data_IF_459389535463
#
_entry.id   IF_459389535463
#
_cell.length_a   1.000
_cell.length_b   1.000
_cell.length_c   1.000
_cell.angle_alpha   90.00
_cell.angle_beta   90.00
_cell.angle_gamma   90.00
#
_symmetry.space_group_name_H-M   'P 1'
#
loop_
_entity.id
_entity.type
_entity.pdbx_description
1 polymer ?
#
# COMPACT_ATOMS: atom_id res chain seq x y z
N UNK A 1 72.55 -60.11 -6.68
CA UNK A 1 71.97 -59.06 -6.60
C UNK A 1 71.14 -58.88 -5.30
N UNK A 2 71.19 -57.50 -4.85
CA UNK A 2 71.85 -57.72 -3.21
C UNK A 2 71.18 -58.08 -2.39
N UNK A 3 71.81 -58.50 -1.02
CA UNK A 3 70.96 -58.62 0.22
C UNK A 3 70.68 -57.42 1.51
N UNK A 4 69.54 -57.76 1.71
CA UNK A 4 69.39 -56.58 2.39
C UNK A 4 69.40 -57.17 3.86
N UNK A 5 69.71 -57.08 4.88
CA UNK A 5 70.09 -57.41 6.65
C UNK A 5 68.79 -56.37 7.14
N UNK A 6 68.25 -57.00 7.60
CA UNK A 6 67.04 -56.45 8.82
C UNK A 6 68.03 -55.37 9.51
N UNK A 7 67.67 -54.24 10.10
CA UNK A 7 67.83 -54.62 11.69
C UNK A 7 67.59 -55.22 12.87
N UNK A 8 68.61 -55.82 13.34
CA UNK A 8 68.22 -56.55 14.66
C UNK A 8 67.50 -55.53 15.72
N UNK A 9 66.35 -56.31 16.44
CA UNK A 9 65.50 -55.83 17.44
C UNK A 9 66.38 -55.53 19.07
N UNK A 10 67.09 -53.88 19.36
CA UNK A 10 67.56 -53.82 20.38
C UNK A 10 66.47 -53.35 21.03
N UNK A 11 65.80 -53.85 22.17
CA UNK A 11 64.88 -53.44 23.05
C UNK A 11 65.38 -52.65 23.98
N UNK A 12 65.69 -50.90 24.08
CA UNK A 12 66.23 -50.51 25.36
C UNK A 12 64.56 -50.69 26.65
N UNK A 13 64.69 -50.33 27.71
CA UNK A 13 63.79 -50.84 28.72
C UNK A 13 63.35 -49.80 28.38
N UNK A 14 62.25 -49.09 28.93
CA UNK A 14 61.13 -47.90 28.96
C UNK A 14 61.52 -47.91 30.26
N UNK A 15 62.07 -46.59 31.00
CA UNK A 15 61.54 -46.11 32.26
C UNK A 15 60.79 -45.01 32.68
N UNK A 16 59.55 -45.94 33.28
CA UNK A 16 58.29 -44.88 33.69
C UNK A 16 58.76 -44.26 33.83
N UNK A 17 58.39 -42.52 33.83
CA UNK A 17 58.24 -41.25 34.69
C UNK A 17 57.42 -41.89 35.95
N UNK A 18 57.85 -41.51 36.66
CA UNK A 18 57.25 -41.65 38.11
C UNK A 18 56.02 -40.21 38.49
N UNK A 19 54.73 -40.60 38.42
CA UNK A 19 53.78 -40.08 38.23
C UNK A 19 53.48 -39.80 39.83
N UNK A 20 54.39 -38.65 40.49
CA UNK A 20 54.48 -38.06 41.63
C UNK A 20 53.10 -37.18 41.48
N UNK A 21 51.98 -38.09 41.96
CA UNK A 21 50.75 -37.67 42.33
C UNK A 21 50.49 -36.77 43.57
N UNK A 22 50.82 -35.31 43.70
CA UNK A 22 50.35 -34.40 44.70
C UNK A 22 48.94 -34.46 44.77
N UNK A 23 48.54 -34.94 46.39
CA UNK A 23 47.44 -34.59 46.39
C UNK A 23 46.77 -33.13 46.55
N UNK A 24 46.15 -33.04 45.44
CA UNK A 24 45.63 -31.71 45.67
C UNK A 24 44.70 -31.09 46.71
N UNK A 25 45.13 -31.71 47.75
CA UNK A 25 44.62 -31.10 48.82
C UNK A 25 44.37 -29.59 48.83
N UNK A 26 43.16 -29.02 48.50
CA UNK A 26 42.93 -27.53 49.00
C UNK A 26 43.03 -26.98 49.60
N UNK A 27 43.79 -25.91 50.47
CA UNK A 27 44.45 -25.39 51.86
C UNK A 27 42.59 -25.30 52.35
N UNK A 28 42.41 -24.87 53.34
CA UNK A 28 41.19 -25.04 54.10
C UNK A 28 40.91 -23.64 54.11
N UNK A 29 39.67 -23.00 53.89
CA UNK A 29 39.03 -21.55 53.75
C UNK A 29 39.24 -20.82 55.34
N UNK A 30 39.84 -19.72 55.31
CA UNK A 30 39.64 -18.91 56.22
C UNK A 30 38.53 -18.33 56.43
N UNK A 31 37.97 -18.20 58.14
CA UNK A 31 36.88 -17.65 58.43
C UNK A 31 36.40 -16.52 57.62
N UNK A 32 36.91 -15.59 57.34
CA UNK A 32 36.26 -14.33 55.76
C UNK A 32 35.86 -15.05 54.77
N UNK A 33 36.36 -16.13 54.60
CA UNK A 33 35.98 -16.51 52.72
C UNK A 33 35.12 -17.51 53.05
N UNK A 34 34.61 -18.38 54.37
CA UNK A 34 33.74 -18.35 54.64
C UNK A 34 31.79 -18.23 54.39
N UNK A 35 32.35 -17.06 54.84
CA UNK A 35 31.32 -15.89 55.43
C UNK A 35 30.86 -15.18 53.86
N UNK A 36 31.96 -15.14 53.15
CA UNK A 36 31.28 -14.39 51.92
C UNK A 36 31.20 -15.48 51.00
N UNK A 37 31.25 -16.81 51.24
CA UNK A 37 30.79 -18.20 50.36
C UNK A 37 29.63 -17.88 50.54
N UNK A 38 29.14 -18.28 51.81
CA UNK A 38 27.91 -18.36 52.32
C UNK A 38 26.66 -17.33 51.82
N UNK A 39 27.25 -15.32 51.80
CA UNK A 39 26.58 -14.99 51.75
C UNK A 39 26.18 -14.76 50.22
N UNK A 40 27.64 -14.92 49.46
CA UNK A 40 27.25 -14.85 47.78
C UNK A 40 25.99 -16.08 47.31
N UNK A 41 26.45 -17.25 48.35
CA UNK A 41 25.31 -18.60 48.55
C UNK A 41 23.85 -17.97 48.21
N UNK A 42 23.75 -17.38 49.78
CA UNK A 42 22.52 -17.20 49.57
C UNK A 42 21.69 -15.83 48.42
N UNK A 43 22.43 -15.14 48.14
CA UNK A 43 22.52 -14.09 47.40
C UNK A 43 21.91 -14.65 46.40
N UNK A 44 22.83 -15.73 45.42
CA UNK A 44 22.47 -16.49 44.40
C UNK A 44 21.34 -17.65 44.33
N UNK A 45 20.62 -17.76 45.44
CA UNK A 45 19.92 -18.61 45.50
C UNK A 45 18.89 -17.71 45.24
N UNK A 46 18.44 -16.54 45.75
CA UNK A 46 17.34 -15.89 46.28
C UNK A 46 17.27 -15.28 44.56
N UNK A 47 18.48 -14.67 43.65
CA UNK A 47 18.50 -14.61 42.33
C UNK A 47 17.90 -15.66 41.35
N UNK A 48 18.47 -16.79 41.98
CA UNK A 48 17.77 -18.17 40.93
C UNK A 48 15.56 -18.05 41.48
N UNK A 49 16.04 -17.88 42.52
CA UNK A 49 14.15 -18.11 42.92
C UNK A 49 13.17 -17.08 42.42
N UNK A 50 13.79 -15.84 42.17
CA UNK A 50 13.18 -14.73 41.56
C UNK A 50 13.39 -15.28 40.11
N UNK A 51 13.80 -15.25 39.18
CA UNK A 51 14.56 -16.07 37.76
C UNK A 51 13.20 -17.14 37.46
N UNK A 52 13.35 -18.16 38.44
CA UNK A 52 12.04 -19.32 38.20
C UNK A 52 10.88 -18.58 38.11
N UNK A 53 10.35 -18.01 39.15
CA UNK A 53 9.21 -17.31 39.42
C UNK A 53 8.66 -16.39 37.88
N UNK A 54 9.67 -15.70 37.88
CA UNK A 54 9.67 -14.60 36.58
C UNK A 54 9.35 -15.83 35.05
N UNK A 55 10.37 -16.87 35.42
CA UNK A 55 10.04 -17.73 34.10
C UNK A 55 8.53 -18.32 33.79
N UNK A 56 8.09 -19.10 35.09
CA UNK A 56 6.53 -19.25 35.42
C UNK A 56 5.31 -18.67 34.79
N UNK A 57 5.76 -16.78 35.17
CA UNK A 57 4.83 -15.92 34.35
C UNK A 57 4.90 -15.72 33.24
N UNK A 58 5.96 -16.00 32.76
CA UNK A 58 6.20 -15.72 31.33
C UNK A 58 5.40 -17.39 30.32
N UNK A 59 5.19 -18.10 31.02
CA UNK A 59 5.15 -18.94 30.53
C UNK A 59 3.73 -19.33 30.22
N UNK A 60 3.17 -18.83 31.67
CA UNK A 60 1.74 -18.58 31.61
C UNK A 60 0.74 -17.19 30.52
N UNK A 61 1.64 -16.00 30.96
CA UNK A 61 1.31 -15.46 29.82
C UNK A 61 1.62 -15.91 28.53
N UNK A 62 2.46 -16.92 27.80
CA UNK A 62 2.46 -17.16 27.15
C UNK A 62 1.60 -18.02 26.26
N UNK A 63 0.81 -19.07 27.17
CA UNK A 63 0.20 -19.86 27.23
C UNK A 63 -1.10 -19.21 26.49
N UNK A 64 -1.34 -18.22 27.46
CA UNK A 64 -2.54 -16.97 27.36
C UNK A 64 -2.46 -16.65 25.75
N UNK A 65 -1.79 -16.00 25.59
CA UNK A 65 -1.50 -15.85 24.03
C UNK A 65 -1.97 -16.42 22.92
N UNK A 66 -1.08 -17.72 23.42
CA UNK A 66 -1.47 -18.72 22.31
C UNK A 66 -3.03 -19.19 22.13
N UNK A 67 -3.39 -18.77 23.19
CA UNK A 67 -4.92 -19.35 23.31
C UNK A 67 -5.77 -17.86 22.56
N UNK A 68 -5.62 -17.01 22.63
CA UNK A 68 -5.85 -15.64 22.24
C UNK A 68 -5.92 -15.65 20.86
N UNK A 69 -4.38 -16.20 19.96
CA UNK A 69 -4.20 -16.14 18.70
C UNK A 69 -5.24 -17.26 17.97
N UNK A 70 -5.21 -18.51 18.57
CA UNK A 70 -5.87 -19.60 18.50
C UNK A 70 -7.36 -19.15 17.96
N UNK A 71 -8.70 -18.23 19.26
CA UNK A 71 -9.75 -17.47 18.88
C UNK A 71 -9.46 -17.00 17.92
N UNK A 72 -8.57 -16.00 17.34
CA UNK A 72 -8.83 -14.54 16.48
C UNK A 72 -8.35 -15.47 15.02
N UNK A 73 -7.74 -16.39 14.98
CA UNK A 73 -7.37 -17.49 13.94
C UNK A 73 -8.89 -18.19 13.38
N UNK A 74 -9.55 -18.92 14.22
CA UNK A 74 -10.76 -19.59 14.04
C UNK A 74 -11.52 -18.16 13.31
N UNK A 75 -11.90 -17.39 14.45
CA UNK A 75 -12.61 -16.11 13.63
C UNK A 75 -12.54 -15.89 12.47
N UNK A 76 -10.91 -15.39 12.31
CA UNK A 76 -10.41 -14.84 11.12
C UNK A 76 -11.09 -15.49 9.69
N UNK A 77 -10.80 -16.86 9.95
CA UNK A 77 -11.21 -18.15 9.07
C UNK A 77 -12.65 -18.07 8.47
N UNK A 78 -13.63 -17.97 9.85
CA UNK A 78 -14.95 -17.42 9.85
C UNK A 78 -15.40 -16.35 8.34
N UNK A 79 -15.01 -15.37 8.81
CA UNK A 79 -15.14 -14.21 8.25
C UNK A 79 -14.56 -13.93 6.77
N UNK A 80 -13.61 -14.71 6.56
CA UNK A 80 -12.89 -15.14 5.19
C UNK A 80 -14.35 -16.27 4.71
N UNK A 81 -14.93 -17.12 4.85
CA UNK A 81 -15.79 -18.21 4.58
C UNK A 81 -17.27 -17.27 4.60
N UNK A 82 -17.04 -16.52 5.26
CA UNK A 82 -18.47 -15.56 4.98
C UNK A 82 -18.31 -14.43 3.77
N UNK A 83 -17.46 -14.10 3.75
CA UNK A 83 -17.08 -13.10 2.14
C UNK A 83 -17.09 -13.50 1.50
N UNK A 84 -16.25 -15.11 1.50
CA UNK A 84 -16.42 -15.97 0.08
C UNK A 84 -17.58 -16.15 -0.53
N UNK A 85 -18.87 -16.49 0.78
CA UNK A 85 -20.17 -16.88 0.13
C UNK A 85 -20.62 -15.58 -0.40
N UNK A 86 -20.40 -14.12 0.51
CA UNK A 86 -21.19 -13.09 -0.21
C UNK A 86 -20.78 -12.55 -1.50
N UNK A 87 -19.32 -13.07 -1.85
CA UNK A 87 -18.71 -12.49 -3.06
C UNK A 87 -19.34 -13.19 -4.14
N UNK A 88 -19.55 -15.01 -3.74
CA UNK A 88 -20.66 -15.47 -4.72
C UNK A 88 -21.75 -15.08 -5.01
N UNK A 89 -22.66 -14.63 -4.17
CA UNK A 89 -24.04 -14.46 -4.31
C UNK A 89 -23.69 -13.26 -5.46
N UNK A 90 -22.75 -12.19 -4.63
CA UNK A 90 -22.62 -10.99 -5.59
C UNK A 90 -22.70 -11.52 -7.31
N UNK A 91 -21.56 -11.97 -7.52
CA UNK A 91 -21.38 -13.08 -8.82
C UNK A 91 -22.39 -13.47 -9.07
N UNK A 92 -23.40 -14.19 -8.69
CA UNK A 92 -24.45 -14.72 -9.48
C UNK A 92 -25.63 -13.36 -9.72
N UNK A 93 -25.98 -12.40 -8.84
CA UNK A 93 -26.52 -11.75 -9.28
C UNK A 93 -26.35 -10.65 -10.74
N UNK A 94 -24.74 -10.26 -10.60
CA UNK A 94 -24.83 -10.08 -11.36
C UNK A 94 -24.84 -10.11 -12.73
N UNK A 95 -24.43 -11.79 -13.16
CA UNK A 95 -24.76 -12.38 -14.05
C UNK A 95 -26.21 -12.82 -14.73
N UNK A 96 -27.06 -12.72 -13.38
CA UNK A 96 -28.87 -12.47 -13.95
C UNK A 96 -29.27 -11.22 -14.04
N UNK A 97 -28.06 -10.21 -14.41
CA UNK A 97 -28.36 -8.74 -14.56
C UNK A 97 -27.63 -8.61 -16.33
N UNK A 98 -26.93 -9.35 -16.29
CA UNK A 98 -26.18 -9.26 -17.73
C UNK A 98 -26.70 -10.22 -18.47
N UNK A 99 -27.42 -11.27 -18.33
CA UNK A 99 -28.27 -11.91 -19.02
C UNK A 99 -29.48 -11.40 -18.76
N UNK A 100 -29.91 -10.14 -18.45
CA UNK A 100 -31.31 -10.14 -18.07
C UNK A 100 -31.65 -9.17 -19.87
N UNK A 101 -32.71 -9.42 -20.85
CA UNK A 101 -32.68 -8.75 -21.88
C UNK A 101 -32.80 -7.24 -21.47
N UNK A 102 -32.39 -6.40 -22.18
CA UNK A 102 -32.44 -4.81 -21.71
C UNK A 102 -34.02 -4.63 -21.62
N UNK A 103 -34.94 -4.73 -21.23
CA UNK A 103 -36.13 -4.50 -21.45
C UNK A 103 -36.66 -3.32 -20.63
N UNK A 104 -35.85 -2.46 -20.95
CA UNK A 104 -36.31 -0.91 -21.00
C UNK A 104 -37.43 -1.05 -21.88
N UNK A 105 -38.74 -1.13 -21.16
CA UNK A 105 -39.65 -0.83 -22.03
C UNK A 105 -39.70 -0.13 -22.95
N UNK A 106 -40.05 -0.36 -24.30
CA UNK A 106 -39.62 0.96 -25.56
C UNK A 106 -40.91 1.69 -24.99
N UNK A 107 -40.53 2.74 -24.13
CA UNK A 107 -41.85 3.79 -23.82
C UNK A 107 -43.06 3.98 -24.62
N UNK A 108 -44.13 2.78 -24.33
CA UNK A 108 -45.40 2.84 -24.82
C UNK A 108 -45.84 4.13 -24.49
N UNK A 109 -45.96 5.13 -25.44
CA UNK A 109 -46.73 6.36 -25.33
C UNK A 109 -46.45 7.17 -24.59
N UNK A 110 -45.22 7.68 -24.29
CA UNK A 110 -45.08 8.94 -23.69
C UNK A 110 -43.79 9.24 -23.99
N UNK A 111 -44.60 10.15 -24.99
CA UNK A 111 -42.88 11.36 -25.69
C UNK A 111 -42.88 12.70 -25.04
N UNK A 112 -41.92 11.95 -23.67
CA UNK A 112 -41.03 13.07 -23.51
C UNK A 112 -39.92 12.39 -23.84
N UNK A 113 -39.13 13.20 -25.09
CA UNK A 113 -38.12 13.56 -25.58
C UNK A 113 -37.65 14.05 -24.64
N UNK A 114 -36.36 13.42 -23.53
CA UNK A 114 -35.60 14.43 -22.78
C UNK A 114 -35.54 15.92 -23.93
N UNK A 115 -35.60 16.92 -23.47
CA UNK A 115 -34.95 18.00 -24.38
C UNK A 115 -33.36 17.92 -23.96
N UNK A 116 -32.37 17.35 -25.23
CA UNK A 116 -30.99 17.25 -25.00
C UNK A 116 -30.76 18.83 -25.57
N UNK A 117 -30.64 19.90 -24.05
CA UNK A 117 -29.97 20.87 -24.48
C UNK A 117 -28.78 20.93 -25.34
N UNK A 118 -29.29 21.82 -26.60
CA UNK A 118 -27.76 21.89 -27.18
C UNK A 118 -26.36 22.44 -26.68
N UNK A 119 -25.11 21.63 -27.08
CA UNK A 119 -24.12 22.11 -26.76
C UNK A 119 -24.17 23.48 -27.36
N UNK A 120 -23.71 24.31 -26.47
CA UNK A 120 -23.08 25.76 -26.62
C UNK A 120 -21.58 25.53 -27.27
N UNK A 121 -21.83 26.74 -28.15
CA UNK A 121 -20.68 27.05 -29.10
C UNK A 121 -19.49 28.05 -28.31
N UNK A 122 -18.34 27.58 -27.99
CA UNK A 122 -17.40 28.25 -27.99
C UNK A 122 -16.32 29.08 -28.68
N UNK A 123 -16.24 30.36 -28.63
CA UNK A 123 -15.54 30.79 -29.99
C UNK A 123 -14.09 31.78 -29.64
N UNK A 124 -14.17 32.30 -27.97
CA UNK A 124 -13.23 32.57 -27.03
C UNK A 124 -13.82 34.24 -26.85
N UNK A 125 -14.97 34.61 -27.27
CA UNK A 125 -15.81 36.05 -27.11
C UNK A 125 -15.94 36.10 -25.72
N UNK A 126 -17.01 35.10 -25.26
CA UNK A 126 -17.20 35.44 -23.85
C UNK A 126 -16.04 34.58 -23.06
N UNK A 127 -15.60 35.25 -22.03
CA UNK A 127 -14.90 34.64 -20.74
C UNK A 127 -15.12 32.95 -20.63
N UNK A 128 -14.17 32.79 -20.19
CA UNK A 128 -13.92 30.91 -20.21
C UNK A 128 -14.40 30.47 -18.87
N UNK A 129 -14.95 31.34 -17.83
CA UNK A 129 -15.06 30.63 -16.77
C UNK A 129 -17.18 30.87 -16.77
N UNK A 130 -17.30 31.83 -17.84
CA UNK A 130 -18.50 31.81 -17.62
C UNK A 130 -18.85 30.48 -19.07
N UNK A 131 -18.31 30.39 -20.06
CA UNK A 131 -18.95 28.98 -20.84
C UNK A 131 -18.77 27.61 -19.59
N UNK A 132 -17.63 27.51 -19.11
CA UNK A 132 -17.79 26.64 -18.45
C UNK A 132 -18.98 26.34 -17.40
N UNK A 133 -18.91 27.12 -16.74
CA UNK A 133 -19.98 26.75 -15.94
C UNK A 133 -21.71 26.78 -16.48
N UNK A 134 -21.36 27.33 -18.05
CA UNK A 134 -23.13 26.89 -18.46
C UNK A 134 -22.88 25.54 -19.20
N UNK A 135 -21.33 25.46 -19.45
CA UNK A 135 -21.34 24.01 -20.14
C UNK A 135 -21.92 22.68 -18.85
N UNK A 136 -21.41 23.19 -17.52
CA UNK A 136 -21.52 22.18 -16.13
C UNK A 136 -23.04 22.26 -15.59
N UNK A 137 -23.48 23.32 -16.23
CA UNK A 137 -25.52 22.88 -15.51
C UNK A 137 -26.09 22.59 -16.77
N UNK A 138 -25.55 22.44 -18.18
CA UNK A 138 -26.08 21.79 -19.33
C UNK A 138 -25.70 19.82 -19.43
N UNK A 139 -24.11 19.98 -19.17
CA UNK A 139 -23.47 18.47 -18.82
C UNK A 139 -24.13 17.90 -17.84
N UNK A 140 -24.29 18.73 -16.32
CA UNK A 140 -25.24 17.97 -15.27
C UNK A 140 -26.71 17.82 -15.63
N UNK A 141 -27.27 18.59 -16.14
CA UNK A 141 -29.13 18.56 -17.09
C UNK A 141 -29.10 17.01 -17.69
N UNK A 142 -27.67 16.85 -18.41
CA UNK A 142 -28.00 15.38 -19.67
C UNK A 142 -27.29 14.54 -19.02
N UNK A 143 -26.63 14.75 -18.21
CA UNK A 143 -26.24 13.44 -17.34
C UNK A 143 -24.80 12.69 -17.83
N UNK A 144 -24.27 13.82 -18.66
CA UNK A 144 -22.98 13.61 -19.32
C UNK A 144 -21.98 12.90 -18.41
N UNK A 145 -21.18 11.84 -18.86
CA UNK A 145 -20.42 11.06 -18.17
C UNK A 145 -19.20 12.49 -18.86
N UNK A 146 -17.87 12.16 -18.17
CA UNK A 146 -16.44 13.01 -18.01
C UNK A 146 -16.31 12.23 -20.18
N UNK A 147 -16.55 11.39 -20.58
CA UNK A 147 -16.09 11.08 -21.78
C UNK A 147 -16.48 11.44 -22.82
N UNK A 148 -18.17 11.95 -22.73
CA UNK A 148 -19.06 12.42 -23.15
C UNK A 148 -18.89 13.92 -22.88
N UNK A 149 -18.42 14.63 -21.89
CA UNK A 149 -18.21 16.34 -22.44
C UNK A 149 -17.02 16.38 -22.78
N UNK A 150 -15.79 15.72 -22.57
CA UNK A 150 -14.80 16.01 -24.04
C UNK A 150 -14.84 15.85 -24.99
N UNK A 151 -15.56 15.42 -25.19
CA UNK A 151 -16.04 14.87 -26.82
C UNK A 151 -17.00 16.32 -27.46
N UNK A 152 -17.95 16.62 -26.08
CA UNK A 152 -18.99 17.85 -26.24
C UNK A 152 -18.21 19.07 -26.23
N UNK A 153 -16.98 18.77 -25.42
CA UNK A 153 -16.42 20.24 -24.90
C UNK A 153 -15.77 20.49 -26.42
N UNK A 154 -14.78 19.77 -27.09
CA UNK A 154 -14.28 19.54 -28.08
C UNK A 154 -15.23 19.97 -29.33
N UNK A 155 -16.31 18.93 -29.60
CA UNK A 155 -17.30 19.64 -30.44
C UNK A 155 -17.86 20.97 -30.79
N UNK A 156 -17.57 21.86 -29.24
CA UNK A 156 -18.22 22.91 -29.25
C UNK A 156 -17.10 24.53 -29.17
N UNK A 157 -16.11 23.98 -29.39
CA UNK A 157 -14.91 25.01 -29.71
C UNK A 157 -15.20 24.83 -30.91
N UNK A 158 -15.12 26.57 -31.40
CA UNK A 158 -15.04 27.23 -32.89
C UNK A 158 -14.10 28.56 -32.78
N UNK A 159 -13.38 28.94 -34.12
CA UNK A 159 -12.99 29.82 -34.38
C UNK A 159 -11.72 29.87 -33.19
N UNK A 160 -11.00 31.15 -32.75
CA UNK A 160 -10.28 31.48 -32.22
C UNK A 160 -9.93 30.15 -31.35
N UNK A 161 -10.94 29.37 -30.12
CA UNK A 161 -10.90 28.36 -29.05
C UNK A 161 -10.78 27.08 -29.89
N UNK A 162 -10.48 27.24 -30.84
CA UNK A 162 -10.43 25.38 -31.79
C UNK A 162 -8.96 25.05 -32.33
N UNK A 163 -8.44 26.47 -32.00
CA UNK A 163 -6.87 26.54 -32.07
C UNK A 163 -5.79 26.09 -30.71
N UNK A 164 -6.73 26.04 -29.78
CA UNK A 164 -5.99 25.70 -28.59
C UNK A 164 -5.78 23.63 -28.76
N UNK A 165 -7.15 23.24 -29.52
CA UNK A 165 -6.98 21.81 -29.60
C UNK A 165 -5.66 21.44 -30.39
N UNK A 166 -4.42 22.36 -31.30
CA UNK A 166 -3.37 22.31 -32.43
C UNK A 166 -2.37 21.24 -31.23
N UNK A 167 -2.22 22.49 -29.92
CA UNK A 167 -1.50 22.07 -28.66
C UNK A 167 -1.41 20.15 -28.13
N UNK A 168 -2.67 20.12 -28.01
CA UNK A 168 -3.17 19.18 -27.46
C UNK A 168 -2.75 17.70 -28.75
N UNK A 169 -2.14 16.28 -28.28
CA UNK A 169 -1.78 15.24 -28.80
C UNK A 169 -3.83 14.59 -29.17
N UNK A 170 -4.11 14.15 -30.20
CA UNK A 170 -5.06 13.01 -30.35
C UNK A 170 -5.57 12.50 -29.43
N UNK A 171 -4.29 11.93 -28.89
CA UNK A 171 -4.93 10.75 -27.79
C UNK A 171 -5.43 11.20 -26.41
N UNK A 172 -5.02 12.65 -25.80
CA UNK A 172 -5.87 13.25 -25.20
C UNK A 172 -6.69 14.49 -25.23
N UNK A 173 -7.32 14.52 -26.02
CA UNK A 173 -8.65 14.77 -26.57
C UNK A 173 -10.02 14.14 -26.04
N UNK A 174 -9.51 13.36 -25.33
CA UNK A 174 -10.65 12.32 -24.33
C UNK A 174 -10.63 12.82 -23.10
N UNK A 175 -9.42 13.50 -22.48
CA UNK A 175 -9.14 13.59 -21.24
C UNK A 175 -9.92 15.22 -20.98
N UNK A 176 -10.78 15.60 -20.40
CA UNK A 176 -11.70 16.51 -19.87
C UNK A 176 -10.77 17.52 -19.15
N UNK A 177 -9.63 17.14 -18.10
CA UNK A 177 -8.69 17.99 -17.83
C UNK A 177 -8.12 18.88 -18.26
N UNK A 178 -7.16 17.85 -19.61
CA UNK A 178 -5.84 18.23 -20.35
C UNK A 178 -6.88 19.60 -21.11
N UNK A 179 -8.38 19.49 -21.92
CA UNK A 179 -8.70 20.39 -22.37
C UNK A 179 -9.11 21.62 -21.85
N UNK A 180 -9.79 21.32 -20.79
CA UNK A 180 -10.19 22.86 -19.69
C UNK A 180 -8.37 23.55 -19.43
N UNK A 181 -8.01 22.85 -18.97
CA UNK A 181 -6.38 23.47 -18.58
C UNK A 181 -6.19 24.13 -19.59
N UNK A 182 -5.90 23.77 -21.38
CA UNK A 182 -5.16 24.33 -21.91
C UNK A 182 -6.06 25.90 -22.50
N UNK A 183 -7.53 25.75 -22.56
CA UNK A 183 -8.85 26.63 -22.60
C UNK A 183 -8.76 27.61 -21.73
N UNK A 184 -8.47 27.65 -20.26
CA UNK A 184 -7.89 27.66 -18.94
C UNK A 184 -6.74 28.94 -19.18
N UNK A 185 -5.62 28.81 -19.87
CA UNK A 185 -4.21 28.96 -20.10
C UNK A 185 -4.59 30.09 -20.95
N UNK A 186 -5.36 30.45 -22.07
CA UNK A 186 -5.45 30.79 -22.92
C UNK A 186 -6.85 32.15 -22.78
N UNK A 187 -7.91 31.76 -22.41
CA UNK A 187 -8.97 32.28 -22.22
C UNK A 187 -9.52 32.67 -20.74
N UNK A 188 -9.04 32.11 -19.91
CA UNK A 188 -8.99 32.22 -18.55
C UNK A 188 -8.77 33.99 -18.13
N UNK A 189 -9.63 34.19 -17.18
CA UNK A 189 -9.96 35.81 -16.81
C UNK A 189 -8.55 36.69 -16.42
N UNK A 190 -7.37 35.98 -16.41
CA UNK A 190 -6.08 35.88 -16.06
C UNK A 190 -5.29 37.36 -17.62
N UNK A 191 -6.00 36.96 -18.61
CA UNK A 191 -5.51 37.73 -19.76
C UNK A 191 -6.28 38.45 -20.07
N UNK A 192 -7.48 38.90 -20.04
CA UNK A 192 -8.02 40.28 -19.73
C UNK A 192 -6.97 41.43 -19.80
N UNK A 193 -6.50 41.53 -18.84
CA UNK A 193 -5.22 42.29 -18.03
C UNK A 193 -4.08 42.69 -19.53
N UNK A 194 -3.67 42.08 -20.15
CA UNK A 194 -3.10 42.98 -21.56
C UNK A 194 -3.47 43.49 -22.70
N UNK A 195 -4.78 43.29 -23.43
CA UNK A 195 -5.44 43.90 -23.77
C UNK A 195 -5.49 45.44 -23.88
N UNK A 196 -5.99 46.54 -22.54
CA UNK A 196 -5.56 47.36 -21.97
C UNK A 196 -4.19 48.56 -22.43
N UNK A 197 -3.39 47.04 -22.30
CA UNK A 197 -2.10 47.95 -22.25
C UNK A 197 -1.63 48.63 -23.26
N UNK A 198 -1.87 48.05 -24.55
CA UNK A 198 -1.75 48.09 -25.53
C UNK A 198 -2.05 49.57 -26.63
N UNK A 199 -2.99 50.27 -26.06
CA UNK A 199 -3.70 50.81 -27.50
C UNK A 199 -3.43 52.39 -26.95
N UNK A 200 -2.43 52.47 -25.87
CA UNK A 200 -2.37 53.78 -25.40
C UNK A 200 -0.96 53.87 -26.41
N UNK A 201 -0.22 54.25 -26.71
CA UNK A 201 1.35 54.85 -27.73
C UNK A 201 1.00 54.68 -29.04
N UNK A 202 -0.24 55.09 -29.80
CA UNK A 202 -0.33 55.78 -30.93
C UNK A 202 -1.52 56.74 -30.79
N UNK A 203 -0.68 58.01 -30.32
CA UNK A 203 -1.63 59.12 -31.27
C UNK A 203 -0.48 60.31 -30.74
#
# INVERSE_FOLDING_TARGET
MPLIRGPSNETFPYRPASKETFPLSRPPLNSRDLVISEQVGSQVKGIKDHVNSCVEKIEEDVQSVEREIGVVKDEARTNVEAVQKRIGNLEKRLSELEDRPNNFLPNSEFSYTRPTVKPLTFDGQTSWTVFKTQFDVVSSTNGWTDVVKSSQLVASLRGSAAEVLQGIPSEKLTDLMTIEEALESRFGDSHLTQFYRTQRKIE
#
